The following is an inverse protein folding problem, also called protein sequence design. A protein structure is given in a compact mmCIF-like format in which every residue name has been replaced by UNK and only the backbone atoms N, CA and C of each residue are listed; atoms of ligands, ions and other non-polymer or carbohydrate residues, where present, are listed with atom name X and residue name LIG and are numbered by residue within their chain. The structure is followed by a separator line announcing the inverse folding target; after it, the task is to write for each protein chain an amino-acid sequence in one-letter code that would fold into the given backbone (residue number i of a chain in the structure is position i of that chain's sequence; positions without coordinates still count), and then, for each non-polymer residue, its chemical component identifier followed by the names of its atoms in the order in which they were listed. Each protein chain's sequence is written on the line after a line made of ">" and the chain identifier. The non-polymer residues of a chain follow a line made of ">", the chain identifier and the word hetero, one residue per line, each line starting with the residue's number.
data_IF_513685979825
#
_entry.id   IF_513685979825
#
_cell.length_a   1.000
_cell.length_b   1.000
_cell.length_c   1.000
_cell.angle_alpha   90.00
_cell.angle_beta   90.00
_cell.angle_gamma   90.00
#
_symmetry.space_group_name_H-M   'P 1'
#
loop_
_entity.id
_entity.type
_entity.pdbx_description
1 polymer ?
#
# COMPACT_ATOMS: atom_id res chain seq x y z
N UNK A 1 -19.14 4.76 41.69
CA UNK A 1 -18.75 3.64 40.83
C UNK A 1 -20.47 3.24 40.70
N UNK A 2 -21.31 3.04 39.61
CA UNK A 2 -22.17 2.95 39.25
C UNK A 2 -22.02 2.36 37.86
N UNK A 3 -22.08 1.11 37.05
CA UNK A 3 -22.08 0.83 36.10
C UNK A 3 -23.13 0.31 35.26
N UNK A 4 -23.65 1.74 34.70
CA UNK A 4 -24.72 1.31 33.61
C UNK A 4 -24.69 0.29 32.35
N UNK A 5 -24.36 -0.82 33.03
CA UNK A 5 -24.10 -2.43 31.99
C UNK A 5 -26.03 -2.48 31.79
N UNK A 6 -26.99 -1.75 30.87
CA UNK A 6 -27.88 -2.19 30.81
C UNK A 6 -27.83 -2.64 29.07
N UNK A 7 -27.66 -3.45 28.49
CA UNK A 7 -28.17 -3.95 27.91
C UNK A 7 -28.68 -3.82 26.22
N UNK A 8 -28.01 -3.53 25.71
CA UNK A 8 -27.82 -3.36 23.91
C UNK A 8 -28.38 -4.43 23.53
N UNK A 9 -30.14 -4.99 23.55
CA UNK A 9 -30.13 -6.07 22.44
C UNK A 9 -30.61 -5.80 21.26
N UNK A 10 -29.83 -6.63 19.97
CA UNK A 10 -29.47 -6.53 18.95
C UNK A 10 -30.90 -7.36 18.10
N UNK A 11 -32.38 -6.77 17.61
CA UNK A 11 -33.16 -7.20 17.23
C UNK A 11 -32.54 -7.79 15.93
N UNK A 12 -32.37 -8.81 15.70
CA UNK A 12 -32.13 -9.91 14.46
C UNK A 12 -33.63 -9.61 13.61
N UNK A 13 -32.81 -8.38 12.31
CA UNK A 13 -33.69 -7.72 11.49
C UNK A 13 -33.16 -9.24 10.20
N UNK A 14 -34.13 -9.83 10.17
CA UNK A 14 -33.82 -10.81 9.44
C UNK A 14 -34.28 -9.98 7.68
N UNK A 15 -33.58 -9.34 6.86
CA UNK A 15 -33.75 -8.72 6.03
C UNK A 15 -34.07 -9.65 4.59
N UNK A 16 -35.29 -9.63 4.57
CA UNK A 16 -35.67 -10.51 3.19
C UNK A 16 -34.47 -9.90 1.75
N UNK A 17 -34.16 -10.84 1.14
CA UNK A 17 -33.31 -10.45 0.04
C UNK A 17 -34.43 -9.26 -0.72
N UNK A 18 -33.67 -8.00 -1.26
CA UNK A 18 -34.26 -7.34 -2.43
C UNK A 18 -34.68 -5.89 -1.56
N UNK A 19 -34.43 -5.61 -0.74
CA UNK A 19 -34.76 -3.94 -0.01
C UNK A 19 -33.35 -2.87 -0.35
N UNK A 20 -33.33 -2.41 -1.60
CA UNK A 20 -32.11 -1.12 -1.04
C UNK A 20 -32.40 -0.08 0.08
N UNK A 21 -32.25 -0.45 0.66
CA UNK A 21 -31.89 0.58 2.02
C UNK A 21 -30.74 1.14 1.76
N UNK A 22 -30.36 2.18 0.78
CA UNK A 22 -29.84 3.34 1.09
C UNK A 22 -29.88 4.09 2.40
N UNK A 23 -29.21 3.60 2.89
CA UNK A 23 -29.24 3.81 4.72
C UNK A 23 -28.88 5.26 4.54
N UNK A 24 -29.66 6.25 5.07
CA UNK A 24 -29.14 7.51 5.00
C UNK A 24 -28.30 7.95 6.34
N UNK A 25 -27.28 8.44 5.59
CA UNK A 25 -26.27 9.08 6.85
C UNK A 25 -26.84 9.75 7.73
N UNK A 26 -26.20 9.30 9.20
CA UNK A 26 -26.82 9.22 10.38
C UNK A 26 -26.89 11.45 10.25
N UNK A 27 -27.63 12.16 9.59
CA UNK A 27 -27.89 14.23 10.24
C UNK A 27 -27.45 14.42 11.42
N UNK A 28 -26.29 14.92 11.76
CA UNK A 28 -26.26 15.62 12.86
C UNK A 28 -24.76 15.72 13.17
N UNK A 29 -24.22 16.24 14.34
CA UNK A 29 -23.14 16.61 14.64
C UNK A 29 -21.43 16.13 14.47
N UNK A 30 -21.70 14.61 13.45
CA UNK A 30 -20.56 14.03 13.50
C UNK A 30 -20.44 13.46 11.74
N UNK A 31 -21.10 14.19 11.54
CA UNK A 31 -21.27 13.88 10.19
C UNK A 31 -19.41 13.42 9.23
N UNK A 32 -19.45 15.22 9.07
CA UNK A 32 -17.67 14.69 8.59
C UNK A 32 -16.63 13.52 8.79
N UNK A 33 -16.43 13.50 10.32
CA UNK A 33 -15.89 12.16 10.63
C UNK A 33 -16.02 10.85 10.55
N UNK A 34 -17.21 10.47 10.27
CA UNK A 34 -17.69 9.05 9.78
C UNK A 34 -17.87 9.28 7.89
N UNK A 35 -17.80 10.37 7.50
CA UNK A 35 -17.59 10.98 5.66
C UNK A 35 -15.75 10.54 5.86
N UNK A 36 -14.81 11.12 6.57
CA UNK A 36 -13.23 11.09 6.71
C UNK A 36 -12.89 9.38 7.53
N UNK A 37 -13.72 8.80 7.86
CA UNK A 37 -13.53 7.50 8.51
C UNK A 37 -13.54 6.31 6.98
N UNK A 38 -14.61 6.82 6.61
CA UNK A 38 -14.83 6.18 5.00
C UNK A 38 -14.06 5.81 4.08
N UNK A 39 -13.21 7.52 4.22
CA UNK A 39 -12.45 7.70 3.21
C UNK A 39 -11.16 7.16 3.53
N UNK A 40 -11.03 7.17 4.61
CA UNK A 40 -9.67 6.79 5.20
C UNK A 40 -9.37 5.28 4.94
N UNK A 41 -10.54 4.67 5.26
CA UNK A 41 -10.41 3.10 5.06
C UNK A 41 -10.30 2.75 3.46
N UNK A 42 -10.83 3.54 2.89
CA UNK A 42 -10.92 3.38 0.99
C UNK A 42 -9.61 4.03 0.53
N UNK A 43 -8.69 5.28 1.18
CA UNK A 43 -7.43 5.01 0.89
C UNK A 43 -6.25 3.96 1.52
N UNK A 44 -7.08 3.79 2.70
CA UNK A 44 -5.85 2.76 2.82
C UNK A 44 -5.47 1.42 2.34
N UNK A 45 -6.95 0.82 2.04
CA UNK A 45 -6.80 -0.48 1.22
C UNK A 45 -5.95 -0.06 -0.06
N UNK A 46 -6.34 1.12 -0.69
CA UNK A 46 -5.12 0.75 -2.07
C UNK A 46 -4.18 1.25 -1.76
N UNK A 47 -3.88 1.97 -0.64
CA UNK A 47 -2.26 2.63 -0.33
C UNK A 47 -1.63 1.25 -0.11
N UNK A 48 -2.23 0.48 0.93
CA UNK A 48 -1.67 -0.91 1.43
C UNK A 48 -1.22 -1.72 0.01
N UNK A 49 -2.15 -2.17 -0.93
CA UNK A 49 -2.00 -2.97 -1.85
C UNK A 49 -0.77 -2.41 -2.61
N UNK A 50 -1.02 -1.12 -2.94
CA UNK A 50 0.44 -0.59 -3.79
C UNK A 50 1.84 -1.08 -2.97
N UNK A 51 1.78 -1.01 -1.76
CA UNK A 51 2.59 -0.61 -0.86
C UNK A 51 3.07 -2.22 -1.01
N UNK A 52 2.78 -3.29 -0.77
CA UNK A 52 2.72 -5.06 -0.72
C UNK A 52 3.11 -4.75 -1.87
N UNK A 53 2.43 -4.80 -2.75
CA UNK A 53 2.60 -4.74 -4.32
C UNK A 53 4.55 -4.49 -4.38
N UNK A 54 4.81 -3.39 -4.04
CA UNK A 54 6.30 -2.88 -4.28
C UNK A 54 7.26 -3.51 -3.67
N UNK A 55 6.75 -3.74 -2.28
CA UNK A 55 7.62 -4.77 -0.99
C UNK A 55 7.53 -6.07 -1.61
N UNK A 56 6.71 -6.87 -2.21
CA UNK A 56 6.55 -7.87 -3.60
C UNK A 56 7.86 -8.35 -4.31
N UNK A 57 7.75 -7.08 -4.91
CA UNK A 57 8.64 -7.43 -5.99
C UNK A 57 10.33 -7.20 -5.58
N UNK A 58 10.43 -6.34 -4.42
CA UNK A 58 11.62 -6.10 -3.76
C UNK A 58 11.94 -6.86 -3.23
N UNK A 59 11.24 -8.02 -2.55
CA UNK A 59 11.67 -9.05 -2.21
C UNK A 59 12.19 -10.42 -2.86
N UNK A 60 11.60 -10.32 -4.31
CA UNK A 60 11.46 -11.02 -5.38
C UNK A 60 13.25 -11.23 -6.20
N UNK A 61 13.53 -9.49 -6.00
CA UNK A 61 15.02 -9.09 -6.51
C UNK A 61 15.82 -9.48 -5.61
N UNK A 62 15.57 -9.08 -4.20
CA UNK A 62 16.27 -10.38 -3.16
C UNK A 62 16.48 -11.46 -3.27
N UNK A 63 15.99 -12.22 -4.04
CA UNK A 63 15.93 -13.78 -4.01
C UNK A 63 16.63 -13.84 -5.74
N UNK A 64 16.42 -12.95 -6.62
CA UNK A 64 17.15 -13.29 -8.26
C UNK A 64 18.50 -12.71 -7.78
N UNK A 65 18.79 -11.83 -6.84
CA UNK A 65 19.99 -11.76 -6.29
C UNK A 65 21.20 -13.01 -5.45
N UNK A 66 20.62 -13.77 -4.98
CA UNK A 66 20.67 -14.65 -4.08
C UNK A 66 21.10 -15.82 -4.93
N UNK A 67 20.09 -16.06 -6.48
CA UNK A 67 20.28 -16.64 -7.55
C UNK A 67 21.48 -16.81 -8.37
N UNK A 68 21.94 -15.34 -8.04
CA UNK A 68 23.23 -14.25 -9.02
C UNK A 68 22.57 -14.22 -10.41
N UNK A 69 21.47 -14.30 -11.19
CA UNK A 69 20.61 -14.46 -12.24
C UNK A 69 20.45 -12.84 -12.64
N UNK A 70 21.50 -12.20 -13.44
CA UNK A 70 22.04 -10.90 -13.78
C UNK A 70 20.52 -10.68 -14.22
N UNK A 71 20.26 -11.47 -15.62
CA UNK A 71 19.03 -10.55 -16.51
C UNK A 71 17.79 -10.72 -15.84
N UNK A 72 17.22 -11.61 -15.40
CA UNK A 72 16.02 -11.38 -14.35
C UNK A 72 15.98 -10.43 -13.16
N UNK A 73 16.90 -10.28 -12.42
CA UNK A 73 17.40 -9.15 -11.49
C UNK A 73 17.23 -7.46 -12.28
N UNK A 74 18.24 -7.63 -13.97
CA UNK A 74 17.68 -6.66 -14.29
C UNK A 74 16.11 -5.79 -15.01
N UNK A 75 15.18 -7.02 -14.93
CA UNK A 75 13.98 -7.05 -15.04
C UNK A 75 13.06 -6.23 -14.24
N UNK A 76 13.35 -7.25 -13.03
CA UNK A 76 12.79 -6.74 -11.93
C UNK A 76 13.32 -5.39 -11.19
N UNK A 77 14.33 -5.08 -11.19
CA UNK A 77 15.07 -3.37 -11.30
C UNK A 77 14.10 -2.56 -12.07
N UNK A 78 13.88 -3.13 -13.17
CA UNK A 78 13.26 -1.59 -14.42
C UNK A 78 11.74 -1.66 -13.20
N UNK A 79 10.95 -2.91 -12.86
CA UNK A 79 9.34 -3.28 -12.79
C UNK A 79 9.72 -2.12 -11.53
N UNK A 80 10.79 -2.92 -10.45
CA UNK A 80 10.57 -1.74 -9.39
C UNK A 80 10.35 -0.53 -9.36
N UNK A 81 11.22 0.64 -10.60
CA UNK A 81 11.25 1.89 -10.47
C UNK A 81 10.11 1.99 -10.75
N UNK A 82 9.01 2.05 -11.73
CA UNK A 82 8.45 2.07 -12.22
C UNK A 82 6.96 2.16 -11.78
N UNK A 83 7.35 0.99 -10.86
CA UNK A 83 6.24 0.93 -9.60
C UNK A 83 6.38 2.14 -8.63
N UNK A 84 7.81 2.50 -8.02
CA UNK A 84 8.30 3.38 -7.42
C UNK A 84 7.84 4.49 -7.66
N UNK A 85 7.73 5.43 -8.98
CA UNK A 85 7.22 6.19 -9.87
C UNK A 85 6.31 6.95 -10.37
N UNK A 86 5.19 4.81 -10.15
CA UNK A 86 3.78 5.65 -10.07
C UNK A 86 3.23 5.66 -8.64
N UNK A 87 3.79 5.22 -7.86
CA UNK A 87 3.42 5.35 -6.54
C UNK A 87 3.71 6.63 -6.19
N UNK A 88 4.73 7.24 -6.27
CA UNK A 88 4.69 8.55 -6.23
C UNK A 88 4.48 9.77 -7.08
N UNK A 89 4.06 9.37 -7.94
CA UNK A 89 2.96 10.42 -8.59
C UNK A 89 1.36 10.57 -8.38
N UNK A 90 1.12 9.15 -7.72
CA UNK A 90 -0.31 9.12 -6.90
C UNK A 90 -0.23 9.91 -5.34
N UNK A 91 0.94 10.03 -4.86
CA UNK A 91 1.32 10.11 -3.89
C UNK A 91 0.99 9.10 -1.99
N UNK A 92 1.09 8.51 -2.95
CA UNK A 92 1.20 7.42 -2.03
C UNK A 92 2.72 6.94 -0.91
N UNK A 93 3.59 7.53 -1.67
CA UNK A 93 5.20 7.24 -1.46
C UNK A 93 5.27 8.51 -1.34
N UNK A 94 5.90 9.66 -0.69
CA UNK A 94 7.00 10.65 -0.99
C UNK A 94 7.69 10.74 -2.50
N UNK A 95 7.80 11.60 -3.12
CA UNK A 95 8.90 11.43 -4.26
C UNK A 95 10.59 11.41 -3.31
N UNK A 96 10.82 12.24 -2.45
CA UNK A 96 11.97 11.96 -2.06
C UNK A 96 12.53 10.55 -1.58
N UNK A 97 11.10 10.07 -0.74
CA UNK A 97 11.01 8.53 -0.45
C UNK A 97 11.62 7.61 -1.40
N UNK A 98 10.71 7.57 -2.92
CA UNK A 98 11.05 6.81 -3.72
C UNK A 98 12.47 6.59 -4.55
N UNK A 99 12.95 8.22 -4.56
CA UNK A 99 14.37 8.62 -5.07
C UNK A 99 15.42 8.34 -4.03
N UNK A 100 15.16 7.90 -2.95
CA UNK A 100 16.28 7.45 -1.80
C UNK A 100 16.30 6.00 -1.98
N UNK A 101 14.69 5.11 -1.90
CA UNK A 101 15.07 3.94 -2.24
C UNK A 101 15.61 3.43 -3.71
N UNK A 102 14.83 4.04 -4.92
CA UNK A 102 15.30 3.81 -6.09
C UNK A 102 17.54 3.48 -6.09
N UNK A 103 17.85 4.56 -5.57
CA UNK A 103 19.60 4.97 -5.45
C UNK A 103 19.96 3.80 -4.55
N UNK A 104 19.17 3.23 -3.25
CA UNK A 104 19.69 1.85 -2.83
C UNK A 104 19.57 1.00 -3.20
N UNK A 105 18.31 0.63 -3.98
CA UNK A 105 18.06 -0.61 -4.70
C UNK A 105 19.46 -0.31 -6.07
N UNK A 106 19.71 0.44 -6.88
CA UNK A 106 20.47 0.65 -7.93
C UNK A 106 22.65 0.18 -7.41
N UNK A 107 22.28 0.84 -6.04
CA UNK A 107 23.70 0.96 -5.19
C UNK A 107 24.14 -0.76 -4.80
N UNK A 108 22.84 -1.42 -4.44
CA UNK A 108 22.73 -2.74 -4.47
C UNK A 108 23.26 -3.64 -5.08
N UNK A 109 22.22 -3.57 -6.41
CA UNK A 109 22.54 -4.09 -7.61
C UNK A 109 23.84 -3.91 -7.91
N UNK A 110 24.65 -3.12 -8.39
CA UNK A 110 25.74 -2.47 -8.98
C UNK A 110 26.64 -3.17 -8.33
N UNK A 111 26.46 -3.32 -6.74
CA UNK A 111 28.05 -4.08 -5.48
C UNK A 111 27.93 -5.38 -5.91
N UNK A 112 26.80 -6.30 -6.13
CA UNK A 112 26.39 -7.19 -6.52
C UNK A 112 27.07 -8.28 -7.64
N UNK A 113 26.56 -7.26 -8.79
CA UNK A 113 26.68 -7.49 -10.14
C UNK A 113 28.06 -6.71 -10.82
N UNK A 114 28.18 -5.50 -10.44
CA UNK A 114 29.44 -4.82 -11.09
C UNK A 114 30.55 -4.48 -10.37
N UNK A 115 31.43 -5.73 -10.11
CA UNK A 115 33.03 -5.56 -10.35
C UNK A 115 33.60 -4.44 -11.22
N UNK A 116 33.48 -3.14 -11.69
CA UNK A 116 34.56 -2.57 -12.58
C UNK A 116 33.31 -1.71 -13.55
N UNK A 117 33.37 -0.76 -13.56
CA UNK A 117 33.63 0.04 -14.39
C UNK A 117 33.53 1.50 -13.59
N UNK A 118 34.64 2.03 -13.78
CA UNK A 118 35.35 3.62 -13.09
C UNK A 118 34.42 4.89 -14.33
N UNK A 119 33.96 5.10 -13.68
CA UNK A 119 33.25 6.32 -14.57
C UNK A 119 33.96 7.64 -14.74
N UNK A 120 34.70 7.81 -16.00
CA UNK A 120 35.52 8.64 -16.35
C UNK A 120 34.82 10.26 -16.16
#
# INVERSE_FOLDING_TARGET
>A
MQTNKSRYKPKRFILKKGKKLAAKLPKGRHRSAIKEARKAKKHYLRNRAVKKKIHSLVKKLELASKEKKQNEAKELLSQIFTAYDKAAKRRIIHPNTAARKKSRLSHRYNTLFSTGQPKN
#
